data_IF_181548050039
#
_entry.id   IF_181548050039
#
_cell.length_a   1.000
_cell.length_b   1.000
_cell.length_c   1.000
_cell.angle_alpha   90.00
_cell.angle_beta   90.00
_cell.angle_gamma   90.00
#
_symmetry.space_group_name_H-M   'P 1'
#
loop_
_entity.id
_entity.type
_entity.pdbx_description
1 polymer ?
#
# COMPACT_ATOMS: atom_id res chain seq x y z
N UNK A 1 5.13 -26.03 -5.74
CA UNK A 1 3.82 -24.93 -4.62
C UNK A 1 4.45 -23.73 -4.63
N UNK A 2 4.22 -22.67 -5.19
CA UNK A 2 4.46 -20.98 -4.59
C UNK A 2 4.27 -21.24 -3.42
N UNK A 3 5.04 -20.64 -2.29
CA UNK A 3 5.10 -20.10 -1.21
C UNK A 3 3.75 -19.14 -0.79
N UNK A 4 3.10 -19.19 -0.12
CA UNK A 4 2.02 -18.08 0.24
C UNK A 4 2.45 -16.58 0.85
N UNK A 5 3.54 -16.79 0.97
CA UNK A 5 4.43 -15.87 1.95
C UNK A 5 4.78 -14.62 0.62
N UNK A 6 5.28 -15.67 -0.33
CA UNK A 6 5.31 -14.78 -1.33
C UNK A 6 4.63 -13.60 -2.38
N UNK A 7 3.63 -14.62 -2.22
CA UNK A 7 2.03 -14.00 -2.56
C UNK A 7 1.77 -12.93 -1.84
N UNK A 8 2.21 -12.73 -0.62
CA UNK A 8 1.34 -11.88 0.30
C UNK A 8 2.58 -10.74 1.00
N UNK A 9 3.65 -10.32 -0.13
CA UNK A 9 4.41 -9.10 0.31
C UNK A 9 4.19 -8.49 -1.21
N UNK A 10 4.23 -7.65 -1.58
CA UNK A 10 3.76 -6.60 -2.79
C UNK A 10 4.79 -5.14 -2.83
N UNK A 11 5.73 -4.71 -4.15
CA UNK A 11 6.72 -3.40 -4.05
C UNK A 11 5.48 -2.20 -4.34
N UNK A 12 5.53 -0.93 -3.40
CA UNK A 12 4.67 -0.08 -3.52
C UNK A 12 5.41 1.43 -4.19
N UNK A 13 4.67 1.69 -5.14
CA UNK A 13 5.50 3.01 -6.30
C UNK A 13 4.55 4.01 -5.20
N UNK A 14 4.76 5.12 -4.45
CA UNK A 14 4.22 6.25 -4.62
C UNK A 14 4.14 7.22 -5.69
N UNK A 15 3.21 7.66 -5.91
CA UNK A 15 2.95 8.32 -7.20
C UNK A 15 2.17 10.07 -6.88
N UNK A 16 2.86 10.89 -7.25
CA UNK A 16 1.95 12.15 -7.65
C UNK A 16 1.85 12.66 -8.83
N UNK A 17 0.51 13.39 -9.38
CA UNK A 17 0.29 13.99 -10.69
C UNK A 17 0.81 12.66 -11.59
N UNK A 18 0.61 11.80 -11.24
CA UNK A 18 1.30 10.32 -12.22
C UNK A 18 2.85 10.28 -12.51
N UNK A 19 3.49 10.63 -12.04
CA UNK A 19 5.20 10.65 -11.57
C UNK A 19 5.36 10.19 -10.46
N UNK A 20 6.44 9.16 -10.17
CA UNK A 20 6.96 8.37 -9.47
C UNK A 20 7.91 8.58 -8.78
N UNK A 21 7.60 8.83 -6.99
CA UNK A 21 8.41 9.75 -6.33
C UNK A 21 9.09 8.65 -5.46
N UNK A 22 8.67 7.61 -4.65
CA UNK A 22 9.58 6.72 -3.95
C UNK A 22 8.92 5.37 -4.32
N UNK A 23 9.72 3.98 -3.79
CA UNK A 23 9.47 3.16 -3.33
C UNK A 23 9.69 2.57 -2.15
N UNK A 24 8.45 1.30 -1.32
CA UNK A 24 8.40 1.40 -0.86
C UNK A 24 7.83 -0.10 -0.56
N UNK A 25 7.86 -1.43 0.11
CA UNK A 25 6.94 -2.67 0.72
C UNK A 25 6.02 -2.43 1.36
N UNK A 26 4.40 -3.58 1.24
CA UNK A 26 3.99 -3.61 2.03
C UNK A 26 3.07 -5.13 1.89
N UNK A 27 2.61 -5.27 2.56
CA UNK A 27 1.98 -6.92 2.45
C UNK A 27 -0.13 -6.58 2.57
N UNK A 28 -0.33 -7.81 1.83
CA UNK A 28 -1.46 -7.73 2.00
C UNK A 28 -2.45 -8.59 3.46
N UNK A 29 -2.96 -8.00 3.53
CA UNK A 29 -3.55 -8.60 4.69
C UNK A 29 -5.38 -8.85 4.44
N UNK A 30 -5.82 -10.19 4.75
CA UNK A 30 -7.18 -10.10 4.81
C UNK A 30 -8.16 -10.53 6.08
N UNK A 31 -9.31 -9.77 5.82
CA UNK A 31 -10.10 -10.01 7.31
C UNK A 31 -11.49 -9.71 6.72
N UNK A 32 -11.67 -10.85 6.91
CA UNK A 32 -13.22 -11.52 6.83
C UNK A 32 -13.16 -11.67 5.12
N UNK A 33 -14.32 -10.87 4.48
CA UNK A 33 -14.50 -10.76 2.74
C UNK A 33 -13.59 -9.63 1.98
N UNK A 34 -12.60 -8.84 3.01
CA UNK A 34 -11.95 -7.47 2.30
C UNK A 34 -10.22 -8.22 2.44
N UNK A 35 -9.42 -8.05 1.75
CA UNK A 35 -8.09 -7.78 1.18
C UNK A 35 -7.81 -6.18 1.63
N UNK A 36 -7.19 -5.97 2.52
CA UNK A 36 -6.31 -4.69 2.73
C UNK A 36 -4.77 -4.74 2.10
N UNK A 37 -4.52 -3.58 1.93
CA UNK A 37 -2.65 -3.43 1.84
C UNK A 37 -2.36 -2.73 3.19
N UNK A 38 -1.50 -3.23 4.01
CA UNK A 38 -0.61 -2.70 4.90
C UNK A 38 0.86 -2.04 4.57
N UNK A 39 1.08 -1.21 4.82
CA UNK A 39 2.63 -0.53 5.18
C UNK A 39 2.41 0.85 5.95
N UNK A 40 3.81 1.12 6.12
CA UNK A 40 3.58 2.54 7.20
C UNK A 40 3.22 3.94 6.62
N UNK A 41 2.94 4.27 7.30
CA UNK A 41 2.43 5.43 7.54
C UNK A 41 2.91 6.60 6.69
N UNK A 42 4.18 6.58 6.85
CA UNK A 42 5.25 7.81 6.35
C UNK A 42 5.88 7.44 4.38
N UNK A 43 4.84 6.28 4.13
CA UNK A 43 4.73 5.60 2.43
C UNK A 43 3.33 6.75 2.40
N UNK A 44 2.73 6.82 2.80
CA UNK A 44 1.11 7.29 2.29
C UNK A 44 1.29 8.65 2.99
N UNK A 45 1.53 9.58 3.34
CA UNK A 45 2.52 10.76 4.25
C UNK A 45 3.17 10.32 5.14
N UNK A 46 4.57 11.74 4.83
CA UNK A 46 5.58 12.12 5.78
C UNK A 46 5.76 13.35 5.58
N UNK A 47 4.41 14.54 7.11
CA UNK A 47 4.76 15.86 7.07
C UNK A 47 6.39 16.41 7.54
N UNK A 48 7.29 15.97 8.14
CA UNK A 48 8.51 15.73 7.97
C UNK A 48 9.78 16.62 6.85
N UNK A 49 9.24 15.14 5.98
CA UNK A 49 9.72 15.11 4.76
C UNK A 49 8.98 15.78 3.72
N UNK A 50 7.58 16.32 3.90
CA UNK A 50 6.65 16.80 2.87
C UNK A 50 6.52 15.95 1.69
N UNK A 51 6.72 14.64 2.00
CA UNK A 51 6.18 13.32 1.37
C UNK A 51 4.65 13.44 1.30
N UNK A 52 4.01 13.63 0.26
CA UNK A 52 2.69 13.93 0.21
C UNK A 52 2.33 13.26 -1.15
N UNK A 53 2.17 11.29 -1.63
CA UNK A 53 1.60 11.29 -2.65
C UNK A 53 0.06 11.24 -3.11
N UNK A 54 -0.48 11.27 -3.83
CA UNK A 54 -1.77 11.58 -4.39
C UNK A 54 -2.23 9.94 -4.52
N UNK A 55 -1.48 9.24 -5.03
CA UNK A 55 -1.67 7.22 -4.90
C UNK A 55 -0.64 6.01 -4.95
N UNK A 56 -0.98 5.17 -5.15
CA UNK A 56 0.13 4.44 -4.76
C UNK A 56 -0.36 3.08 -5.77
N UNK A 57 0.92 2.63 -6.49
CA UNK A 57 0.92 1.97 -7.68
C UNK A 57 1.61 0.69 -6.78
N UNK A 58 0.78 -0.95 -7.19
CA UNK A 58 1.19 -1.95 -6.44
C UNK A 58 1.21 -2.73 -7.81
N UNK A 59 1.64 -4.15 -7.95
CA UNK A 59 1.84 -4.92 -8.47
C UNK A 59 0.94 -6.11 -7.63
N UNK A 60 -0.20 -6.97 -7.92
CA UNK A 60 -0.81 -7.79 -7.91
C UNK A 60 -0.25 -9.05 -8.71
N UNK A 61 -0.21 -10.28 -7.73
CA UNK A 61 -0.33 -11.35 -8.91
C UNK A 61 -1.80 -12.15 -8.95
N UNK A 62 -1.70 -12.38 -10.17
CA UNK A 62 -3.02 -12.82 -10.68
C UNK A 62 -3.22 -14.37 -11.08
N UNK A 63 -2.34 -14.98 -11.43
CA UNK A 63 -2.19 -16.66 -11.25
C UNK A 63 -1.49 -17.23 -10.06
N UNK A 64 -2.26 -17.58 -9.29
CA UNK A 64 -1.09 -18.33 -8.02
C UNK A 64 -0.34 -19.83 -8.64
N UNK A 65 -0.78 -20.33 -10.18
CA UNK A 65 0.30 -21.39 -10.87
C UNK A 65 1.58 -20.48 -11.61
N UNK A 66 1.32 -19.16 -11.55
CA UNK A 66 2.50 -18.68 -12.70
C UNK A 66 2.56 -17.35 -11.98
N UNK A 67 3.68 -17.24 -11.45
CA UNK A 67 4.55 -15.70 -10.91
C UNK A 67 4.29 -14.39 -11.33
N UNK A 68 4.73 -14.47 -12.60
CA UNK A 68 5.13 -13.61 -13.83
C UNK A 68 3.71 -13.41 -14.05
N UNK A 69 2.86 -13.67 -13.85
CA UNK A 69 1.32 -13.67 -14.14
C UNK A 69 0.92 -12.01 -12.95
N UNK A 70 0.80 -10.66 -13.60
CA UNK A 70 0.89 -9.10 -12.79
C UNK A 70 0.09 -8.71 -13.37
N UNK A 71 -0.81 -7.70 -12.45
CA UNK A 71 -1.43 -6.87 -12.73
C UNK A 71 -0.55 -5.21 -12.12
N UNK A 72 -1.06 -4.22 -13.01
CA UNK A 72 -0.82 -2.89 -12.18
C UNK A 72 -1.60 -2.60 -11.35
N UNK A 73 -2.23 -2.10 -9.94
CA UNK A 73 -3.24 -1.17 -9.71
C UNK A 73 -3.00 -0.07 -9.15
N UNK A 74 -3.75 0.60 -9.31
CA UNK A 74 -3.24 1.81 -8.53
C UNK A 74 -4.06 2.45 -7.66
N UNK A 75 -3.84 2.91 -6.56
CA UNK A 75 -4.89 2.75 -5.25
C UNK A 75 -4.74 4.70 -4.78
N UNK A 76 -6.22 5.11 -4.95
CA UNK A 76 -6.20 6.69 -4.62
C UNK A 76 -5.78 6.84 -2.95
N UNK A 77 -4.99 7.65 -2.70
CA UNK A 77 -4.99 8.28 -1.17
C UNK A 77 -5.98 9.02 -0.55
N UNK A 78 -6.47 9.98 -1.44
CA UNK A 78 -7.49 10.87 -1.07
C UNK A 78 -8.42 11.25 -2.05
N UNK A 79 -9.55 11.26 -1.89
CA UNK A 79 -10.80 12.00 -2.13
C UNK A 79 -11.49 13.67 -1.97
N UNK A 80 -10.86 14.36 -2.16
CA UNK A 80 -10.29 15.92 -2.15
C UNK A 80 -9.40 15.85 -0.87
N UNK A 81 -9.79 16.41 0.31
CA UNK A 81 -8.99 16.43 1.50
C UNK A 81 -9.37 15.47 2.35
N UNK A 82 -9.79 13.99 2.14
CA UNK A 82 -10.18 13.44 2.68
C UNK A 82 -9.50 12.11 2.41
N UNK A 83 -8.65 11.55 3.95
CA UNK A 83 -7.78 10.34 3.68
C UNK A 83 -8.51 9.07 2.76
N UNK A 84 -8.40 8.08 2.22
CA UNK A 84 -8.87 7.43 1.60
C UNK A 84 -8.31 6.09 2.71
N UNK A 85 -7.22 6.00 3.47
CA UNK A 85 -6.73 4.97 4.32
C UNK A 85 -6.69 5.31 5.76
N UNK A 86 -6.50 4.65 6.14
CA UNK A 86 -6.27 4.76 7.85
C UNK A 86 -4.91 4.26 8.68
N UNK A 87 -4.75 5.14 9.36
CA UNK A 87 -3.06 4.97 10.26
C UNK A 87 -3.89 4.11 11.22
N UNK A 88 -2.94 3.40 11.78
CA UNK A 88 -2.67 2.33 12.76
C UNK A 88 -2.58 2.98 14.24
N UNK A 89 -3.54 2.62 15.22
CA UNK A 89 -3.40 3.85 16.74
C UNK A 89 -3.27 1.95 17.49
N UNK A 90 -2.03 2.62 18.42
CA UNK A 90 -2.13 1.95 19.87
C UNK A 90 -2.69 2.40 20.61
N UNK A 91 -2.02 1.79 22.52
CA UNK A 91 -1.78 2.53 23.92
C UNK A 91 -1.59 3.91 23.75
N UNK A 92 -0.21 3.77 23.33
CA UNK A 92 0.55 5.43 23.14
C UNK A 92 0.33 6.04 22.12
N UNK A 93 -0.75 5.82 21.26
CA UNK A 93 -1.27 6.85 20.23
C UNK A 93 -1.37 6.71 18.28
N UNK A 94 -1.22 7.20 17.79
CA UNK A 94 -0.88 7.01 16.47
C UNK A 94 0.75 6.30 16.16
N UNK A 95 0.56 5.29 15.22
CA UNK A 95 1.62 4.49 15.11
C UNK A 95 2.18 4.56 13.61
N UNK A 96 3.20 4.47 13.14
CA UNK A 96 4.02 4.02 11.61
C UNK A 96 3.17 3.07 11.07
N UNK A 97 2.03 2.85 10.55
CA UNK A 97 1.23 1.68 9.59
C UNK A 97 0.03 2.20 9.47
N UNK A 98 -0.07 2.54 7.92
CA UNK A 98 -1.16 2.49 7.28
C UNK A 98 -1.84 1.05 6.82
N UNK A 99 -3.58 1.24 6.41
CA UNK A 99 -4.12 0.27 6.04
C UNK A 99 -4.92 0.69 4.97
N UNK A 100 -4.79 0.23 3.46
CA UNK A 100 -6.05 0.66 2.72
C UNK A 100 -6.92 -0.15 2.39
#
# INVERSE_FOLDING_TARGET
MIDSLMLSATRISTLAAGQILTNASGFFFRRDNRLFLVTSRHVALDEPSGHRPDALQIELHTDPGNLASTANFTIALYDGERRLWRQGIDGAGEIDVAVI
#
